data_IF_860251780488
#
_entry.id   IF_860251780488
#
_cell.length_a   1.000
_cell.length_b   1.000
_cell.length_c   1.000
_cell.angle_alpha   90.00
_cell.angle_beta   90.00
_cell.angle_gamma   90.00
#
_symmetry.space_group_name_H-M   'P 1'
#
loop_
_entity.id
_entity.type
_entity.pdbx_description
1 polymer ?
#
# COMPACT_ATOMS: atom_id res chain seq x y z
N UNK A 1 -8.36 2.19 5.01
CA UNK A 1 -7.16 1.49 3.23
C UNK A 1 -7.74 0.32 3.27
N UNK A 2 -7.60 -0.72 4.35
CA UNK A 2 -7.11 -2.55 4.01
C UNK A 2 -8.48 -2.95 2.83
N UNK A 3 -10.13 -2.16 2.89
CA UNK A 3 -11.35 -2.59 2.41
C UNK A 3 -11.25 -1.56 1.28
N UNK A 4 -10.69 0.17 1.19
CA UNK A 4 -10.56 0.46 -0.14
C UNK A 4 -10.00 -0.37 -0.72
N UNK A 5 -8.43 -0.62 -0.59
CA UNK A 5 -7.67 -0.90 -1.57
C UNK A 5 -8.21 -2.68 -2.12
N UNK A 6 -9.25 -3.26 -1.21
CA UNK A 6 -9.40 -4.66 -1.77
C UNK A 6 -11.01 -4.57 -2.89
N UNK A 7 -11.60 -3.18 -2.30
CA UNK A 7 -12.22 -2.71 -3.53
C UNK A 7 -11.75 -2.33 -5.24
N UNK A 8 -10.72 -1.36 -4.41
CA UNK A 8 -9.96 -1.37 -6.21
C UNK A 8 -9.61 -2.15 -6.85
N UNK A 9 -8.97 -3.30 -6.22
CA UNK A 9 -8.56 -4.58 -7.17
C UNK A 9 -9.83 -5.31 -7.44
N UNK A 10 -10.72 -5.47 -6.91
CA UNK A 10 -12.33 -6.06 -7.44
C UNK A 10 -12.81 -5.27 -8.25
N UNK A 11 -12.81 -4.06 -8.61
CA UNK A 11 -13.76 -3.00 -9.42
C UNK A 11 -13.00 -2.59 -10.82
N UNK A 12 -11.36 -2.30 -10.20
CA UNK A 12 -10.70 -1.91 -11.57
C UNK A 12 -9.60 -3.41 -11.82
N UNK A 13 -9.18 -3.65 -12.86
CA UNK A 13 -7.83 -4.54 -13.68
C UNK A 13 -7.03 -4.26 -13.61
N UNK A 14 -6.62 -2.68 -13.50
CA UNK A 14 -5.38 -2.04 -13.14
C UNK A 14 -5.52 -0.40 -13.05
N UNK A 15 -3.92 0.01 -12.79
CA UNK A 15 -4.29 1.49 -12.43
C UNK A 15 -4.90 2.47 -13.55
N UNK A 16 -4.57 2.02 -14.66
CA UNK A 16 -4.46 2.72 -16.12
C UNK A 16 -6.37 2.43 -15.96
N UNK A 17 -7.36 1.87 -15.48
CA UNK A 17 -8.55 1.61 -15.70
C UNK A 17 -9.14 2.05 -14.43
N UNK A 18 -8.13 3.04 -13.61
CA UNK A 18 -8.97 3.23 -12.25
C UNK A 18 -8.93 4.99 -12.60
N UNK A 19 -10.23 5.48 -11.73
CA UNK A 19 -10.62 6.74 -11.81
C UNK A 19 -9.43 7.03 -11.21
N UNK A 20 -9.59 8.71 -11.25
CA UNK A 20 -8.50 9.66 -10.50
C UNK A 20 -8.83 10.92 -9.86
N UNK A 21 -8.33 11.36 -8.99
CA UNK A 21 -9.25 12.70 -7.99
C UNK A 21 -10.38 12.34 -7.61
N UNK A 22 -11.33 13.50 -8.19
CA UNK A 22 -12.54 13.92 -7.88
C UNK A 22 -13.41 12.60 -8.09
N UNK A 23 -13.04 11.59 -9.63
CA UNK A 23 -13.81 10.81 -10.19
C UNK A 23 -13.74 9.38 -9.30
N UNK A 24 -12.71 9.38 -8.71
CA UNK A 24 -12.49 8.13 -7.78
C UNK A 24 -13.13 8.37 -6.47
N UNK A 25 -12.73 10.05 -5.86
CA UNK A 25 -13.93 9.65 -4.67
C UNK A 25 -15.27 9.97 -4.95
N UNK A 26 -16.26 10.02 -6.05
CA UNK A 26 -17.74 9.40 -6.23
C UNK A 26 -17.80 8.41 -6.58
N UNK A 27 -16.74 7.41 -7.15
CA UNK A 27 -16.92 5.90 -6.82
C UNK A 27 -16.87 5.37 -5.78
N UNK A 28 -15.83 5.71 -5.09
CA UNK A 28 -15.78 5.46 -3.50
C UNK A 28 -17.03 5.98 -2.76
N UNK A 29 -17.82 6.84 -2.90
CA UNK A 29 -18.99 7.69 -1.88
C UNK A 29 -20.10 6.75 -2.78
N UNK A 30 -20.22 6.24 -3.53
CA UNK A 30 -21.03 5.31 -4.21
C UNK A 30 -21.49 3.81 -4.04
N UNK A 31 -20.07 3.31 -3.32
CA UNK A 31 -19.32 2.61 -2.82
C UNK A 31 -19.72 1.88 -1.39
N UNK A 32 -19.96 3.35 -0.64
CA UNK A 32 -20.27 3.77 0.82
C UNK A 32 -19.42 3.70 1.70
N UNK A 33 -18.28 3.91 1.28
CA UNK A 33 -16.90 4.66 1.60
C UNK A 33 -17.12 5.92 2.54
N UNK A 34 -16.67 6.02 3.87
CA UNK A 34 -16.52 7.20 4.29
C UNK A 34 -15.50 8.10 3.44
N UNK A 35 -15.47 9.58 3.77
CA UNK A 35 -14.79 10.85 3.45
C UNK A 35 -13.22 10.89 3.89
N UNK A 36 -13.14 10.16 5.06
CA UNK A 36 -11.63 9.99 5.33
C UNK A 36 -10.90 9.28 4.13
N UNK A 37 -11.58 7.67 4.44
CA UNK A 37 -11.11 6.91 3.45
C UNK A 37 -10.92 7.01 2.05
N UNK A 38 -12.02 7.54 1.31
CA UNK A 38 -11.75 8.06 0.31
C UNK A 38 -10.99 9.31 0.19
N UNK A 39 -10.40 10.26 1.11
CA UNK A 39 -9.60 11.06 1.08
C UNK A 39 -8.17 10.36 0.74
N UNK A 40 -8.24 9.82 2.09
CA UNK A 40 -6.57 9.22 2.10
C UNK A 40 -6.26 8.39 0.37
N UNK A 41 -7.45 7.20 -0.34
CA UNK A 41 -7.18 6.35 -1.01
C UNK A 41 -6.87 7.39 -1.98
N UNK A 42 -7.25 8.63 -2.62
CA UNK A 42 -7.13 9.59 -3.37
C UNK A 42 -5.68 9.93 -3.75
N UNK A 43 -5.73 10.40 -2.78
CA UNK A 43 -4.30 11.19 -2.00
C UNK A 43 -2.82 10.05 -2.05
N UNK A 44 -3.01 8.74 -1.52
CA UNK A 44 -2.15 7.92 -2.30
C UNK A 44 -2.25 7.43 -3.83
N UNK A 45 -3.32 7.15 -4.27
CA UNK A 45 -3.12 7.26 -6.14
C UNK A 45 -2.45 7.77 -6.59
N UNK A 46 -2.77 9.69 -6.19
CA UNK A 46 -1.87 10.68 -6.43
C UNK A 46 -0.62 10.66 -5.95
N UNK A 47 -0.33 10.05 -5.08
CA UNK A 47 1.47 10.29 -4.87
C UNK A 47 1.90 8.97 -5.42
N UNK A 48 1.14 7.72 -5.52
CA UNK A 48 1.53 6.50 -6.72
C UNK A 48 2.22 6.56 -8.14
N UNK A 49 1.07 7.56 -8.44
CA UNK A 49 1.11 8.41 -9.73
C UNK A 49 2.34 9.16 -9.86
N UNK A 50 2.56 9.99 -8.79
CA UNK A 50 3.85 11.15 -9.03
C UNK A 50 5.20 9.94 -8.91
N UNK A 51 5.08 9.17 -7.89
CA UNK A 51 6.22 8.10 -7.81
C UNK A 51 6.41 7.46 -9.00
N UNK A 52 6.18 7.16 -10.04
CA UNK A 52 5.73 6.25 -11.16
C UNK A 52 6.54 7.35 -12.31
N UNK A 53 6.57 7.75 -11.92
CA UNK A 53 6.83 9.34 -13.04
C UNK A 53 8.61 9.86 -12.98
N UNK A 54 8.37 9.58 -11.48
CA UNK A 54 10.22 9.03 -11.43
C UNK A 54 11.27 7.98 -11.95
N UNK A 55 12.23 8.46 -12.45
CA UNK A 55 12.62 7.02 -13.30
C UNK A 55 13.60 6.83 -11.79
N UNK A 56 13.49 5.40 -11.76
CA UNK A 56 14.05 5.11 -10.36
C UNK A 56 14.46 3.66 -10.64
N UNK A 57 15.34 3.65 -11.63
CA UNK A 57 16.11 2.47 -12.19
C UNK A 57 17.12 1.61 -11.30
N UNK A 58 18.19 2.68 -10.44
CA UNK A 58 19.15 2.39 -10.15
C UNK A 58 18.57 2.03 -8.64
N UNK A 59 17.36 2.67 -8.15
CA UNK A 59 17.27 2.76 -6.86
C UNK A 59 16.60 1.18 -6.76
N UNK A 60 15.58 0.77 -7.87
CA UNK A 60 15.24 -0.48 -7.52
C UNK A 60 15.85 -1.54 -7.70
N UNK A 61 17.34 -1.45 -8.33
CA UNK A 61 18.09 -2.47 -7.88
C UNK A 61 19.03 -2.46 -6.78
N UNK A 62 19.10 -1.94 -5.89
CA UNK A 62 19.78 -1.14 -4.74
C UNK A 62 19.59 -2.66 -3.55
N UNK A 63 20.13 -2.94 -2.69
CA UNK A 63 20.37 -4.07 -1.87
C UNK A 63 21.00 -3.41 -0.66
N UNK A 64 21.38 -2.28 -0.77
CA UNK A 64 21.80 -1.31 0.96
C UNK A 64 20.28 -1.61 1.79
N UNK A 65 20.92 -1.64 3.04
CA UNK A 65 20.11 -1.40 4.06
C UNK A 65 19.48 -0.50 4.62
N UNK A 66 18.19 -0.74 4.63
CA UNK A 66 17.65 1.09 5.10
C UNK A 66 17.96 1.15 6.66
N UNK A 67 18.26 2.54 7.12
CA UNK A 67 18.20 3.21 7.97
C UNK A 67 17.05 3.82 8.44
N UNK A 68 16.58 3.62 9.20
CA UNK A 68 14.71 4.59 10.02
C UNK A 68 15.43 5.66 10.77
N UNK A 69 15.44 6.91 10.47
CA UNK A 69 15.03 7.74 10.94
C UNK A 69 14.08 7.51 12.37
N UNK A 70 14.15 8.25 13.55
CA UNK A 70 13.85 8.55 15.40
C UNK A 70 12.21 8.32 14.94
N UNK A 71 12.02 9.46 14.24
CA UNK A 71 10.63 9.88 14.06
C UNK A 71 9.75 8.58 13.36
N UNK A 72 10.27 7.92 12.10
CA UNK A 72 10.41 6.99 11.60
C UNK A 72 9.93 5.51 12.53
N UNK A 73 11.06 5.57 13.11
CA UNK A 73 10.97 4.62 14.42
C UNK A 73 10.38 4.91 15.36
N UNK A 74 9.53 5.88 15.72
CA UNK A 74 7.80 6.27 16.35
C UNK A 74 6.92 5.88 16.28
N UNK A 75 6.76 5.85 14.66
CA UNK A 75 5.20 5.75 14.02
C UNK A 75 5.75 4.27 13.46
N UNK A 76 6.25 3.88 12.77
CA UNK A 76 6.72 2.61 12.34
C UNK A 76 7.04 1.39 13.14
N UNK A 77 6.36 1.18 13.76
CA UNK A 77 6.51 -0.34 14.69
C UNK A 77 7.18 -1.34 14.14
N UNK A 78 7.81 -2.20 14.93
CA UNK A 78 8.75 -3.77 14.23
C UNK A 78 7.45 -3.64 13.48
N UNK A 79 6.12 -4.42 13.89
CA UNK A 79 5.63 -5.13 12.51
C UNK A 79 5.50 -4.71 11.61
N UNK A 80 5.74 -3.11 11.16
CA UNK A 80 5.10 -2.69 9.85
C UNK A 80 6.93 -2.33 9.25
N UNK A 81 7.95 -2.41 9.98
CA UNK A 81 9.15 -2.62 9.41
C UNK A 81 9.37 -4.13 9.44
N UNK A 82 9.32 -4.95 9.70
CA UNK A 82 9.45 -6.04 9.91
C UNK A 82 8.52 -6.56 8.67
N UNK A 83 7.58 -6.45 7.71
CA UNK A 83 6.58 -6.44 6.79
C UNK A 83 6.86 -5.53 5.28
N UNK A 84 7.82 -4.14 5.82
CA UNK A 84 8.18 -3.93 4.82
C UNK A 84 9.78 -4.18 4.18
N UNK A 85 10.73 -5.04 5.10
CA UNK A 85 11.65 -5.75 4.83
C UNK A 85 11.45 -6.79 4.43
N UNK A 86 10.46 -7.69 4.52
CA UNK A 86 10.00 -9.44 4.14
C UNK A 86 9.58 -9.01 2.69
N UNK A 87 9.15 -8.31 2.59
CA UNK A 87 8.69 -7.99 1.24
C UNK A 87 9.41 -7.37 0.20
N UNK A 88 10.47 -6.43 0.38
CA UNK A 88 11.58 -6.06 -0.43
C UNK A 88 12.75 -7.14 -0.49
N UNK A 89 12.81 -8.21 0.71
CA UNK A 89 13.87 -9.07 0.89
C UNK A 89 13.35 -10.13 -0.18
N UNK A 90 11.92 -10.92 -0.30
CA UNK A 90 11.18 -11.67 -1.30
C UNK A 90 11.02 -10.86 -2.69
N UNK A 91 11.77 -9.63 -2.92
CA UNK A 91 11.83 -9.22 -3.82
C UNK A 91 9.89 -8.83 -4.59
N UNK A 92 9.02 -9.13 -3.52
CA UNK A 92 7.61 -8.33 -4.11
C UNK A 92 7.68 -7.14 -4.40
N UNK A 93 8.77 -6.35 -3.66
CA UNK A 93 8.51 -4.87 -3.49
C UNK A 93 9.93 -4.59 -3.85
N UNK A 94 10.65 -3.57 -4.97
CA UNK A 94 11.71 -2.76 -4.87
C UNK A 94 11.56 -1.69 -3.72
N UNK A 95 12.88 -1.41 -3.10
CA UNK A 95 13.55 -0.37 -2.82
C UNK A 95 12.76 0.97 -2.66
N UNK A 96 12.14 1.18 -4.45
CA UNK A 96 11.52 2.15 -4.16
C UNK A 96 10.43 2.55 -3.52
N UNK A 97 9.50 1.47 -4.37
CA UNK A 97 7.96 1.05 -3.34
C UNK A 97 7.96 0.81 -2.45
N UNK A 98 9.42 0.64 -1.55
CA UNK A 98 9.40 0.16 -0.02
C UNK A 98 9.17 1.81 0.22
N UNK A 99 10.00 3.09 -0.15
CA UNK A 99 9.82 4.30 0.10
C UNK A 99 8.72 5.14 0.17
N UNK A 100 7.83 4.27 -1.09
CA UNK A 100 6.47 4.88 -1.66
C UNK A 100 5.87 4.52 -0.61
N UNK A 101 5.52 3.20 -0.04
CA UNK A 101 5.12 2.52 1.17
C UNK A 101 5.11 3.80 2.63
N UNK A 102 6.39 4.11 3.38
CA UNK A 102 6.81 4.42 4.42
C UNK A 102 6.55 6.14 3.84
N UNK A 103 6.61 6.69 2.39
CA UNK A 103 5.87 8.24 2.80
C UNK A 103 4.34 8.18 2.85
N UNK A 104 3.50 7.38 2.05
CA UNK A 104 2.28 7.24 2.39
C UNK A 104 1.72 7.04 3.79
N UNK A 105 2.69 6.08 4.88
CA UNK A 105 1.99 6.37 5.98
C UNK A 105 2.40 7.42 7.10
N UNK A 106 3.34 7.52 6.74
CA UNK A 106 4.16 8.79 7.23
C UNK A 106 2.84 10.20 7.00
N UNK A 107 2.16 10.01 6.05
CA UNK A 107 1.04 11.04 5.69
C UNK A 107 -0.61 10.72 6.59
N UNK A 108 -0.33 9.65 7.26
CA UNK A 108 -1.40 9.23 8.21
C UNK A 108 -1.39 9.86 9.32
N UNK A 109 -2.43 10.04 9.44
CA UNK A 109 -2.49 10.58 11.33
C UNK A 109 -1.84 8.95 12.04
N UNK A 110 -1.04 9.58 13.12
CA UNK A 110 -0.56 8.48 14.10
C UNK A 110 -1.13 7.43 14.42
N UNK A 111 -2.10 7.53 14.68
CA UNK A 111 -3.40 6.61 15.50
C UNK A 111 -3.64 5.62 14.21
N UNK A 112 -3.88 5.65 13.45
CA UNK A 112 -3.97 4.82 11.75
C UNK A 112 -2.86 4.75 10.89
N UNK A 113 -1.47 4.96 11.77
CA UNK A 113 -0.60 3.76 10.95
C UNK A 113 0.01 2.60 11.80
N UNK A 114 -1.04 1.77 11.14
CA UNK A 114 -0.98 0.56 11.68
C UNK A 114 -0.63 -0.58 10.83
N UNK A 115 -0.48 -1.94 10.78
CA UNK A 115 0.01 -2.84 10.29
C UNK A 115 -1.09 -3.43 9.09
N UNK A 116 -2.09 -2.82 9.60
CA UNK A 116 -3.44 -3.30 8.27
C UNK A 116 -3.59 -2.16 7.17
N UNK A 117 -3.22 -1.16 7.24
CA UNK A 117 -3.06 0.08 6.45
C UNK A 117 -1.49 -0.13 5.75
N UNK A 118 -0.13 -0.44 6.85
CA UNK A 118 0.82 -1.00 6.12
C UNK A 118 0.36 -2.07 4.85
N UNK A 119 -0.06 -2.88 4.82
CA UNK A 119 -0.58 -4.06 4.13
C UNK A 119 -1.61 -3.64 3.20
N UNK A 120 -2.68 -2.80 3.89
CA UNK A 120 -3.63 -1.88 2.34
C UNK A 120 -2.44 -1.12 1.20
N UNK A 121 -1.53 -0.38 1.52
CA UNK A 121 -0.87 0.39 1.08
C UNK A 121 0.27 -0.70 0.88
N UNK A 122 1.12 -1.56 0.98
CA UNK A 122 1.88 -2.73 0.03
C UNK A 122 0.98 -3.17 -0.62
N UNK A 123 -0.50 -3.80 -0.91
CA UNK A 123 -1.05 -4.57 -2.14
C UNK A 123 -1.50 -3.17 -2.71
N UNK A 124 -1.84 -1.84 -2.45
CA UNK A 124 -2.07 -0.80 -3.78
C UNK A 124 -0.95 -0.75 -4.54
N UNK A 125 0.50 -0.86 -3.63
CA UNK A 125 2.05 -0.91 -4.85
C UNK A 125 1.82 -2.40 -5.72
N UNK A 126 1.69 -2.92 -5.35
CA UNK A 126 1.65 -4.48 -6.13
C UNK A 126 0.73 -4.31 -7.41
N UNK A 127 -0.22 -4.72 -6.70
CA UNK A 127 -1.60 -4.36 -7.93
C UNK A 127 -1.17 -3.31 -8.83
N UNK A 128 -0.92 -1.76 -8.42
CA UNK A 128 -0.30 -0.62 -9.48
C UNK A 128 0.79 -0.90 -10.60
N UNK A 129 1.58 -1.87 -9.84
CA UNK A 129 2.58 -2.22 -10.65
C UNK A 129 2.70 -3.46 -11.53
N UNK A 130 1.26 -4.48 -11.17
CA UNK A 130 1.10 -5.41 -11.93
C UNK A 130 2.36 -6.33 -11.70
N UNK A 131 2.40 -6.46 -10.04
CA UNK A 131 3.59 -7.05 -9.47
C UNK A 131 3.04 -8.78 -9.03
N UNK A 132 3.71 -9.78 -9.63
CA UNK A 132 3.62 -10.98 -9.13
C UNK A 132 3.65 -11.12 -7.84
N UNK A 133 2.89 -11.17 -6.82
CA UNK A 133 3.00 -11.51 -5.21
C UNK A 133 3.59 -13.14 -5.32
N UNK A 134 5.07 -13.01 -5.17
CA UNK A 134 5.67 -14.57 -4.93
C UNK A 134 4.11 -15.19 -4.47
N UNK A 135 4.22 -16.82 -5.06
CA UNK A 135 3.50 -17.70 -4.78
C UNK A 135 3.26 -18.30 -3.13
N UNK A 136 4.46 -18.13 -2.15
CA UNK A 136 4.44 -18.41 -1.00
C UNK A 136 3.99 -16.89 -0.21
N UNK A 137 3.61 -16.10 -0.81
CA UNK A 137 3.17 -14.66 0.07
C UNK A 137 1.47 -14.74 -0.01
N UNK A 138 1.00 -14.88 -1.26
CA UNK A 138 -0.27 -14.85 -1.42
C UNK A 138 -1.50 -15.51 -0.61
N UNK A 139 -0.77 -16.25 0.13
CA UNK A 139 -1.64 -16.71 0.99
C UNK A 139 -1.55 -16.33 2.58
N UNK A 140 -0.88 -15.87 3.37
CA UNK A 140 -0.59 -14.98 4.12
C UNK A 140 -1.20 -13.95 3.89
N UNK A 141 -0.87 -13.07 2.59
CA UNK A 141 -1.49 -11.31 2.20
C UNK A 141 -3.24 -11.57 2.61
N UNK A 142 -3.18 -12.87 1.56
CA UNK A 142 -5.01 -13.00 1.04
C UNK A 142 -5.87 -13.56 2.61
N UNK A 143 -4.80 -14.31 3.73
CA UNK A 143 -5.48 -14.64 4.82
C UNK A 143 -5.93 -13.48 5.72
N UNK A 144 -4.78 -12.64 6.08
CA UNK A 144 -5.37 -10.79 6.37
C UNK A 144 -6.54 -10.45 5.98
N UNK A 145 -7.17 -10.50 4.30
CA UNK A 145 -8.43 -10.63 3.63
C UNK A 145 -9.44 -11.43 4.14
N UNK A 146 -9.02 -12.21 4.81
CA UNK A 146 -10.47 -13.36 4.84
C UNK A 146 -10.82 -13.59 6.32
N UNK A 147 -9.98 -13.11 7.44
CA UNK A 147 -9.50 -13.00 8.79
C UNK A 147 -11.24 -12.80 9.61
N UNK A 148 -12.05 -12.23 8.66
CA UNK A 148 -12.94 -11.77 8.94
C UNK A 148 -14.17 -12.94 9.29
N UNK A 149 -13.85 -14.03 8.32
CA UNK A 149 -14.79 -15.14 8.35
C UNK A 149 -14.80 -16.44 9.61
N UNK A 150 -13.57 -15.96 10.76
CA UNK A 150 -13.52 -16.75 11.89
C UNK A 150 -13.70 -16.11 12.91
N UNK A 151 -14.88 -16.06 13.06
CA UNK A 151 -15.23 -16.11 14.45
C UNK A 151 -16.79 -16.57 14.36
N UNK A 152 -17.39 -17.64 14.21
CA UNK A 152 -18.14 -17.96 15.01
C UNK A 152 -17.88 -19.79 15.67
#
# INVERSE_FOLDING_TARGET
MLNVVAFLIENFSDMDNCPRGQELGVVLEDAGFDDQDIGEAVMFIELLNQANSLDSGSLNQSQALRVYHEEEMAALNADIRGLLHFLTDSKAISAAQREFIIHALMHLPYDEITLENAKGLALLVLWAHRSELPILIGDELMAVLHDKDVMQ
#
